data_IF_973985520329
#
_entry.id   IF_973985520329
#
_cell.length_a   1.000
_cell.length_b   1.000
_cell.length_c   1.000
_cell.angle_alpha   90.00
_cell.angle_beta   90.00
_cell.angle_gamma   90.00
#
_symmetry.space_group_name_H-M   'P 1'
#
loop_
_entity.id
_entity.type
_entity.pdbx_description
1 polymer ?
#
# COMPACT_ATOMS: atom_id res chain seq x y z
N UNK A 1 7.78 -16.23 2.08
CA UNK A 1 6.58 -16.25 3.03
C UNK A 1 5.85 -15.42 2.60
N UNK A 2 4.88 -14.94 3.02
CA UNK A 2 3.79 -14.09 2.25
C UNK A 2 2.91 -13.83 3.47
N UNK A 3 2.98 -12.27 3.91
CA UNK A 3 2.47 -11.78 4.77
C UNK A 3 0.85 -10.94 3.79
N UNK A 4 -0.04 -10.43 4.93
CA UNK A 4 -1.48 -9.46 4.47
C UNK A 4 -1.16 -8.58 5.27
N UNK A 5 -1.29 -7.70 4.35
CA UNK A 5 -2.10 -5.98 5.68
C UNK A 5 -3.11 -5.39 4.67
N UNK A 6 -4.22 -5.20 5.59
CA UNK A 6 -5.53 -4.81 5.30
C UNK A 6 -5.64 -3.37 5.33
N UNK A 7 -5.87 -2.34 4.09
CA UNK A 7 -6.40 -1.19 4.48
C UNK A 7 -7.50 -1.14 5.13
N UNK A 8 -7.87 0.12 5.73
CA UNK A 8 -9.08 0.45 6.47
C UNK A 8 -9.63 1.39 5.34
N UNK A 9 -11.29 1.24 5.92
CA UNK A 9 -12.22 1.39 5.02
C UNK A 9 -11.93 3.41 4.77
N UNK A 10 -11.07 3.65 5.17
CA UNK A 10 -10.66 5.15 5.15
C UNK A 10 -9.29 5.50 5.37
N UNK A 11 -9.08 6.47 4.62
CA UNK A 11 -7.49 6.76 4.57
C UNK A 11 -7.06 8.43 4.14
N UNK A 12 -7.11 9.35 5.01
CA UNK A 12 -6.56 10.65 5.08
C UNK A 12 -5.53 11.15 5.71
N UNK A 13 -5.21 12.55 5.98
CA UNK A 13 -4.29 13.02 6.38
C UNK A 13 -4.22 13.32 7.53
N UNK A 14 -5.36 12.55 8.53
CA UNK A 14 -5.29 12.54 9.82
C UNK A 14 -4.98 10.76 10.17
N UNK A 15 -5.16 10.26 9.61
CA UNK A 15 -4.62 8.44 9.90
C UNK A 15 -3.82 8.08 8.99
N UNK A 16 -3.26 8.37 8.21
CA UNK A 16 -1.75 8.27 7.61
C UNK A 16 -0.84 7.67 7.86
N UNK A 17 -0.43 8.39 8.98
CA UNK A 17 0.96 8.04 9.31
C UNK A 17 0.57 6.52 10.48
N UNK A 18 0.04 6.28 10.93
CA UNK A 18 -0.32 5.70 11.86
C UNK A 18 -1.05 4.07 11.08
N UNK A 19 -1.67 4.72 9.50
CA UNK A 19 -1.35 2.90 8.98
C UNK A 19 -0.39 2.80 7.75
N UNK A 20 0.44 3.85 7.72
CA UNK A 20 1.88 3.43 7.02
C UNK A 20 2.66 2.70 8.48
N UNK A 21 2.67 3.52 9.61
CA UNK A 21 3.23 2.20 10.58
C UNK A 21 2.93 0.54 10.71
N UNK A 22 1.47 1.05 10.51
CA UNK A 22 0.67 -0.75 10.64
C UNK A 22 1.09 -1.79 9.70
N UNK A 23 1.57 -0.94 8.49
CA UNK A 23 1.73 -1.71 7.14
C UNK A 23 3.47 -2.01 7.22
N UNK A 24 3.77 -0.81 7.90
CA UNK A 24 5.64 -1.62 8.05
C UNK A 24 6.06 -2.15 8.86
N UNK A 25 5.22 -2.15 9.88
CA UNK A 25 5.36 -3.13 11.01
C UNK A 25 5.29 -4.92 10.57
N UNK A 26 4.09 -5.16 9.50
CA UNK A 26 4.17 -6.15 8.71
C UNK A 26 4.93 -6.37 8.19
N UNK A 27 5.53 -5.51 7.24
CA UNK A 27 6.66 -5.92 6.14
C UNK A 27 7.72 -6.00 6.85
N UNK A 28 7.93 -5.66 8.33
CA UNK A 28 8.99 -6.45 9.50
C UNK A 28 9.30 -7.46 9.89
N UNK A 29 8.21 -8.21 9.55
CA UNK A 29 7.84 -9.42 9.82
C UNK A 29 8.76 -10.64 8.67
N UNK A 30 8.92 -9.85 7.20
CA UNK A 30 9.31 -10.88 6.54
C UNK A 30 10.70 -10.68 5.85
N UNK A 31 11.54 -11.49 5.98
CA UNK A 31 12.47 -12.11 5.54
C UNK A 31 12.89 -11.36 3.68
N UNK A 32 13.87 -11.29 4.04
CA UNK A 32 14.59 -11.22 2.23
C UNK A 32 13.52 -12.19 1.70
N UNK A 33 13.31 -11.89 0.07
CA UNK A 33 12.91 -12.71 -1.13
C UNK A 33 11.22 -12.64 -0.34
N UNK A 34 10.84 -12.48 0.65
CA UNK A 34 9.17 -12.38 1.35
C UNK A 34 8.67 -11.86 0.18
N UNK A 35 7.06 -11.78 0.19
CA UNK A 35 6.11 -11.02 -0.51
C UNK A 35 4.91 -10.42 0.79
N UNK A 36 4.38 -9.70 0.23
CA UNK A 36 3.11 -8.80 1.01
C UNK A 36 2.35 -8.50 0.26
N UNK A 37 1.20 -8.63 0.78
CA UNK A 37 -0.25 -8.02 -0.35
C UNK A 37 -1.03 -7.27 0.51
N UNK A 38 -1.40 -5.83 -0.07
CA UNK A 38 -2.16 -5.20 0.43
C UNK A 38 -3.35 -5.13 0.23
N UNK A 39 -4.39 -5.63 1.13
CA UNK A 39 -5.74 -5.92 0.57
C UNK A 39 -6.53 -4.46 0.81
N UNK A 40 -7.02 -4.04 -0.30
CA UNK A 40 -7.64 -2.53 -0.71
C UNK A 40 -9.65 -2.83 -0.62
N UNK A 41 -9.85 -4.03 0.39
CA UNK A 41 -11.23 -4.56 -0.13
C UNK A 41 -11.50 -3.69 0.51
N UNK A 42 -11.26 -3.07 1.71
CA UNK A 42 -12.58 -2.56 2.50
C UNK A 42 -12.08 -0.81 1.87
N UNK A 43 -10.93 -0.38 1.51
CA UNK A 43 -11.26 1.05 0.82
C UNK A 43 -11.84 1.80 0.85
N UNK A 44 -12.58 2.47 1.13
CA UNK A 44 -13.97 3.47 0.10
C UNK A 44 -13.50 4.35 0.05
N UNK A 45 -13.50 5.35 1.19
CA UNK A 45 -13.12 6.93 1.39
C UNK A 45 -11.28 6.97 1.64
N UNK A 46 -10.79 8.15 0.61
CA UNK A 46 -9.11 8.16 0.73
C UNK A 46 -9.44 9.54 -0.04
N UNK A 47 -8.25 9.97 0.47
CA UNK A 47 -7.39 11.52 -0.39
C UNK A 47 -5.83 11.10 -1.14
N UNK A 48 -5.00 11.37 -1.65
CA UNK A 48 -3.60 11.34 -2.19
C UNK A 48 -3.00 10.81 -1.18
N UNK A 49 -3.14 10.78 0.36
CA UNK A 49 -2.31 9.78 1.41
C UNK A 49 -2.36 8.94 0.82
N UNK A 50 -3.39 7.85 0.50
CA UNK A 50 -3.44 6.43 0.39
C UNK A 50 -2.32 6.08 -1.14
N UNK A 51 -1.76 7.03 -2.02
CA UNK A 51 -0.92 7.00 -2.86
C UNK A 51 0.41 6.92 -1.92
N UNK A 52 0.73 8.18 -1.21
CA UNK A 52 1.72 7.97 -0.61
C UNK A 52 1.93 7.04 0.53
N UNK A 53 1.07 6.63 1.11
CA UNK A 53 1.21 5.30 1.63
C UNK A 53 1.93 4.05 0.67
N UNK A 54 1.21 3.50 -0.30
CA UNK A 54 1.62 3.04 -1.02
C UNK A 54 2.55 2.93 -1.63
N UNK A 55 3.60 4.29 -1.95
CA UNK A 55 5.00 4.57 -2.10
C UNK A 55 5.40 4.35 -1.29
N UNK A 56 5.17 4.74 -0.14
CA UNK A 56 6.32 4.28 1.24
C UNK A 56 6.50 2.99 1.18
N UNK A 57 5.58 2.25 0.88
CA UNK A 57 5.79 0.86 1.31
C UNK A 57 6.64 0.12 0.47
N UNK A 58 6.15 0.13 -1.25
CA UNK A 58 6.58 -0.16 -1.94
C UNK A 58 8.16 0.46 -1.99
N UNK A 59 8.69 1.43 -1.60
CA UNK A 59 10.45 1.60 -1.48
C UNK A 59 10.68 1.23 -0.32
N UNK A 60 10.20 1.01 0.94
CA UNK A 60 10.68 0.13 2.32
C UNK A 60 10.55 -1.28 1.41
N UNK A 61 10.24 -2.11 0.56
CA UNK A 61 10.24 -3.01 0.11
C UNK A 61 11.41 -3.64 -0.54
N UNK A 62 11.67 -2.24 -1.82
CA UNK A 62 12.68 -2.44 -2.65
C UNK A 62 14.41 -2.47 -1.36
N UNK A 63 14.23 -1.64 -0.28
CA UNK A 63 14.93 -2.07 0.64
C UNK A 63 14.96 -3.36 0.62
N UNK A 64 14.15 -4.00 1.65
CA UNK A 64 14.51 -5.00 2.19
C UNK A 64 14.26 -6.32 1.26
N UNK A 65 14.14 -6.15 -0.19
CA UNK A 65 14.03 -6.79 -1.07
C UNK A 65 12.73 -7.67 -0.76
N UNK A 66 12.04 -7.02 -0.78
CA UNK A 66 10.35 -7.60 -0.65
C UNK A 66 10.04 -7.34 -2.03
N UNK A 67 8.66 -8.29 -1.97
CA UNK A 67 7.69 -7.51 -3.13
C UNK A 67 6.50 -7.39 -2.37
N UNK A 68 5.84 -6.29 -2.85
CA UNK A 68 4.75 -6.15 -2.70
C UNK A 68 3.64 -6.02 -3.73
N UNK A 69 2.14 -6.41 -3.64
CA UNK A 69 1.16 -6.38 -4.21
C UNK A 69 0.44 -5.69 -3.84
N UNK A 70 -0.27 -5.10 -4.89
CA UNK A 70 -2.07 -4.72 -4.26
C UNK A 70 -3.14 -5.31 -4.90
N UNK A 71 -4.30 -5.89 -3.81
CA UNK A 71 -4.99 -6.81 -4.44
C UNK A 71 -6.46 -6.00 -4.23
N UNK A 72 -7.33 -5.66 -4.55
CA UNK A 72 -8.78 -5.48 -4.81
C UNK A 72 -9.04 -4.24 -5.11
N UNK A 73 -7.74 -3.40 -5.89
CA UNK A 73 -7.53 -1.77 -5.64
C UNK A 73 -9.02 -1.52 -5.89
N UNK A 74 -9.61 -0.18 -5.33
CA UNK A 74 -10.72 0.38 -5.81
C UNK A 74 -10.83 1.25 -7.35
N UNK A 75 -11.25 1.23 -8.07
CA UNK A 75 -11.69 1.83 -9.10
C UNK A 75 -10.85 3.56 -9.12
N UNK A 76 -11.28 4.32 -7.98
CA UNK A 76 -10.94 5.51 -7.67
C UNK A 76 -10.27 5.83 -7.39
N UNK A 77 -9.54 4.78 -6.79
CA UNK A 77 -7.46 4.45 -6.59
C UNK A 77 -6.69 4.40 -7.73
N UNK A 78 -7.82 3.43 -8.37
CA UNK A 78 -6.37 3.52 -10.11
C UNK A 78 -6.47 4.44 -10.83
N UNK A 79 -7.97 5.28 -10.70
CA UNK A 79 -8.07 6.74 -11.42
C UNK A 79 -7.24 8.27 -10.86
N UNK A 80 -7.24 7.37 -9.31
CA UNK A 80 -6.08 8.73 -8.96
C UNK A 80 -4.59 8.01 -9.18
N UNK A 81 -4.39 7.36 -9.32
CA UNK A 81 -2.94 6.96 -9.64
C UNK A 81 -2.66 7.26 -10.97
N UNK A 82 -3.47 6.84 -11.79
CA UNK A 82 -3.17 7.86 -13.55
C UNK A 82 -3.24 9.22 -13.27
N UNK A 83 -3.76 9.41 -12.33
CA UNK A 83 -3.54 11.41 -12.45
C UNK A 83 -2.91 11.75 -12.09
N UNK A 84 -2.14 11.08 -11.32
CA UNK A 84 -0.45 11.49 -10.59
C UNK A 84 0.60 10.63 -11.19
N UNK A 85 0.34 10.16 -12.51
CA UNK A 85 1.24 9.75 -13.23
C UNK A 85 1.92 8.09 -12.46
N UNK A 86 1.10 7.13 -11.62
CA UNK A 86 1.67 6.67 -10.45
C UNK A 86 1.21 5.26 -11.04
N UNK A 87 0.53 4.77 -11.82
CA UNK A 87 -0.51 4.02 -12.48
C UNK A 87 0.55 2.37 -12.26
N UNK A 88 1.87 2.59 -13.00
CA UNK A 88 2.64 1.32 -13.08
C UNK A 88 3.54 1.08 -11.26
N UNK A 89 3.16 2.39 -10.73
CA UNK A 89 4.04 1.93 -9.80
C UNK A 89 2.89 1.40 -9.00
N UNK A 90 1.61 2.12 -8.88
CA UNK A 90 0.40 1.17 -7.73
C UNK A 90 -0.03 0.02 -8.21
N UNK A 91 -0.63 -0.25 -9.66
CA UNK A 91 -1.00 -1.37 -10.30
C UNK A 91 -0.40 -2.41 -10.67
N UNK A 92 1.76 -2.47 -10.92
CA UNK A 92 2.23 -3.28 -11.06
C UNK A 92 2.02 -4.52 -10.40
#
# INVERSE_FOLDING_TARGET
MTASFKFPAKIDHANVEGVLASGLDVMKTLAQGGSMVIDCKDLQSFDSSALSIILSMKRQAQVQSVSVQLDAVPEKLASLATVYGLSDVVLA
#
